data_IF_504561520978
#
_entry.id   IF_504561520978
#
_cell.length_a   1.000
_cell.length_b   1.000
_cell.length_c   1.000
_cell.angle_alpha   90.00
_cell.angle_beta   90.00
_cell.angle_gamma   90.00
#
_symmetry.space_group_name_H-M   'P 1'
#
loop_
_entity.id
_entity.type
_entity.pdbx_description
1 polymer ?
#
# COMPACT_ATOMS: atom_id res chain seq x y z
N UNK A 1 -15.97 -33.82 13.61
CA UNK A 1 -14.84 -32.54 13.11
C UNK A 1 -15.12 -32.41 11.75
N UNK A 2 -14.78 -32.93 10.69
CA UNK A 2 -14.41 -32.48 9.33
C UNK A 2 -16.36 -32.38 8.62
N UNK A 3 -17.00 -32.81 8.80
CA UNK A 3 -18.51 -32.13 8.52
C UNK A 3 -18.98 -31.49 8.80
N UNK A 4 -18.68 -30.74 10.52
CA UNK A 4 -18.97 -29.48 10.87
C UNK A 4 -18.52 -28.07 9.97
N UNK A 5 -16.92 -28.74 10.56
CA UNK A 5 -16.59 -27.31 9.12
C UNK A 5 -16.67 -27.38 7.83
N UNK A 6 -16.99 -28.34 6.94
CA UNK A 6 -17.62 -28.36 5.77
C UNK A 6 -18.74 -27.26 5.91
N UNK A 7 -20.17 -27.84 6.67
CA UNK A 7 -21.09 -27.12 6.86
C UNK A 7 -21.18 -25.45 7.17
N UNK A 8 -19.83 -25.14 7.98
CA UNK A 8 -19.61 -24.06 8.48
C UNK A 8 -19.34 -22.92 7.17
N UNK A 9 -18.42 -24.27 6.02
CA UNK A 9 -17.59 -23.28 5.23
C UNK A 9 -18.74 -23.43 3.78
N UNK A 10 -19.89 -23.80 4.16
CA UNK A 10 -20.95 -23.38 2.80
C UNK A 10 -21.62 -22.80 3.24
N UNK A 11 -21.87 -22.58 5.28
CA UNK A 11 -23.18 -21.21 5.86
C UNK A 11 -22.48 -20.06 5.28
N UNK A 12 -21.14 -19.83 5.39
CA UNK A 12 -20.22 -18.64 4.85
C UNK A 12 -20.70 -18.43 3.78
N UNK A 13 -20.04 -19.68 2.61
CA UNK A 13 -20.00 -19.30 1.28
C UNK A 13 -21.47 -18.66 0.67
N UNK A 14 -22.98 -19.03 1.24
CA UNK A 14 -24.08 -18.69 1.33
C UNK A 14 -24.17 -17.12 1.45
N UNK A 15 -23.87 -16.70 2.74
CA UNK A 15 -23.85 -15.74 3.49
C UNK A 15 -23.03 -14.45 2.33
N UNK A 16 -22.15 -15.14 1.84
CA UNK A 16 -21.40 -14.06 0.84
C UNK A 16 -21.91 -13.49 -0.22
N UNK A 17 -22.34 -14.89 -0.79
CA UNK A 17 -22.83 -14.98 -1.99
C UNK A 17 -24.65 -13.71 -1.58
N UNK A 18 -25.61 -14.25 -0.72
CA UNK A 18 -26.47 -13.31 -0.50
C UNK A 18 -25.70 -11.68 0.00
N UNK A 19 -24.93 -11.72 0.09
CA UNK A 19 -24.24 -10.34 0.38
C UNK A 19 -23.96 -9.84 -1.18
N UNK A 20 -23.09 -10.37 -1.39
CA UNK A 20 -23.24 -10.06 -2.99
C UNK A 20 -24.32 -9.46 -4.14
N UNK A 21 -25.10 -10.42 -3.58
CA UNK A 21 -26.66 -10.41 -4.81
C UNK A 21 -27.19 -9.06 -3.97
N UNK A 22 -27.56 -8.66 -2.29
CA UNK A 22 -27.65 -7.58 -1.72
C UNK A 22 -27.42 -6.37 -2.25
N UNK A 23 -25.69 -6.29 -2.02
CA UNK A 23 -25.04 -4.96 -2.59
C UNK A 23 -25.11 -4.52 -4.53
N UNK A 24 -25.36 -5.65 -4.93
CA UNK A 24 -25.71 -5.35 -6.66
C UNK A 24 -27.09 -5.39 -7.03
N UNK A 25 -28.07 -6.03 -6.42
CA UNK A 25 -29.44 -5.40 -6.51
C UNK A 25 -30.11 -3.97 -5.77
N UNK A 26 -29.32 -3.72 -4.66
CA UNK A 26 -30.12 -2.79 -3.53
C UNK A 26 -29.25 -1.24 -4.19
N UNK A 27 -27.80 -1.53 -4.50
CA UNK A 27 -26.84 -0.59 -4.64
C UNK A 27 -26.28 -0.15 -6.19
N UNK A 28 -26.59 -1.16 -6.62
CA UNK A 28 -25.99 -0.98 -8.24
C UNK A 28 -24.45 -1.41 -7.53
N UNK A 29 -23.68 -1.61 -6.77
CA UNK A 29 -22.32 -1.79 -6.90
C UNK A 29 -21.74 -2.93 -6.78
N UNK A 30 -21.43 -3.52 -7.83
CA UNK A 30 -21.01 -4.50 -8.04
C UNK A 30 -19.92 -5.09 -7.23
N UNK A 31 -19.95 -6.09 -6.10
CA UNK A 31 -18.45 -6.30 -4.98
C UNK A 31 -18.32 -7.53 -5.35
N UNK A 32 -16.97 -7.50 -5.78
CA UNK A 32 -16.32 -8.61 -5.63
C UNK A 32 -15.14 -8.74 -4.45
N UNK A 33 -15.21 -10.02 -3.60
CA UNK A 33 -14.80 -10.63 -3.03
C UNK A 33 -13.32 -10.02 -2.68
N UNK A 34 -12.35 -9.99 -3.87
CA UNK A 34 -11.33 -9.74 -4.09
C UNK A 34 -10.84 -8.25 -4.85
N UNK A 35 -11.66 -6.78 -3.62
CA UNK A 35 -11.64 -5.62 -4.08
C UNK A 35 -10.49 -4.82 -3.56
N UNK A 36 -10.27 -3.83 -4.61
CA UNK A 36 -9.36 -2.85 -3.97
C UNK A 36 -9.34 -1.99 -3.17
N UNK A 37 -10.49 -1.89 -2.39
CA UNK A 37 -10.28 -1.57 -1.29
C UNK A 37 -10.02 -2.20 0.16
N UNK A 38 -10.09 -3.24 0.28
CA UNK A 38 -10.00 -4.14 1.13
C UNK A 38 -8.40 -4.27 0.98
N UNK A 39 -7.99 -4.58 0.07
CA UNK A 39 -6.51 -4.86 -0.42
C UNK A 39 -5.83 -3.19 0.00
N UNK A 40 -5.80 -2.49 -0.35
CA UNK A 40 -5.79 -1.06 0.00
C UNK A 40 -5.14 -0.57 1.64
N UNK A 41 -6.54 -1.33 2.36
CA UNK A 41 -6.35 -1.34 3.60
C UNK A 41 -5.10 -2.13 4.31
N UNK A 42 -5.11 -3.21 4.21
CA UNK A 42 -4.15 -4.20 4.06
C UNK A 42 -3.36 -3.34 3.70
N UNK A 43 -2.84 -2.93 2.89
CA UNK A 43 -1.71 -2.63 2.00
C UNK A 43 -1.17 -1.47 3.08
N UNK A 44 -1.87 -0.50 3.24
CA UNK A 44 -1.78 0.49 4.63
C UNK A 44 -0.98 0.21 5.61
N UNK A 45 -2.18 -1.56 6.38
CA UNK A 45 -0.67 -1.55 7.15
C UNK A 45 0.04 -1.82 7.29
N UNK A 46 0.19 -2.66 5.95
CA UNK A 46 1.79 -3.53 6.15
C UNK A 46 2.97 -2.25 6.05
N UNK A 47 2.61 -1.20 5.51
CA UNK A 47 3.62 -0.14 5.21
C UNK A 47 3.99 1.11 6.44
N UNK A 48 2.79 1.09 7.49
CA UNK A 48 2.91 1.70 8.93
C UNK A 48 4.36 1.47 9.39
N UNK A 49 4.41 -0.04 9.44
CA UNK A 49 5.87 0.00 10.46
C UNK A 49 7.15 0.42 9.90
N UNK A 50 7.34 0.20 8.67
CA UNK A 50 8.22 0.67 7.69
C UNK A 50 8.48 2.07 8.02
N UNK A 51 7.22 2.97 7.94
CA UNK A 51 7.08 4.64 7.75
C UNK A 51 7.38 4.91 9.28
N UNK A 52 6.84 3.73 10.48
CA UNK A 52 7.21 4.67 11.47
C UNK A 52 8.57 4.19 12.10
N UNK A 53 9.63 3.16 11.22
CA UNK A 53 10.69 3.11 12.21
C UNK A 53 11.57 4.53 11.37
N UNK A 54 11.41 4.73 10.13
CA UNK A 54 12.24 5.25 9.52
C UNK A 54 11.58 7.06 10.25
N UNK A 55 10.46 7.70 10.56
CA UNK A 55 9.99 8.41 10.81
C UNK A 55 10.46 8.59 12.52
N UNK A 56 10.77 7.48 13.66
CA UNK A 56 11.56 7.23 14.56
C UNK A 56 12.92 8.01 14.60
N UNK A 57 13.58 7.15 13.74
CA UNK A 57 15.06 7.74 13.23
C UNK A 57 15.23 9.11 13.21
N UNK A 58 14.10 9.74 11.96
CA UNK A 58 14.63 10.99 11.80
C UNK A 58 14.23 12.15 13.64
N UNK A 59 13.44 11.68 13.96
CA UNK A 59 13.10 12.13 14.99
C UNK A 59 14.36 12.16 16.09
N UNK A 60 14.95 10.70 15.99
CA UNK A 60 16.39 10.46 17.18
C UNK A 60 17.52 11.41 16.57
N UNK A 61 17.18 11.78 15.36
CA UNK A 61 18.48 12.32 14.43
C UNK A 61 18.76 13.84 15.11
N UNK A 62 17.68 14.26 15.73
CA UNK A 62 17.38 15.71 15.97
C UNK A 62 18.38 16.02 17.11
N UNK A 63 19.02 17.22 16.94
CA UNK A 63 20.42 17.11 17.87
C UNK A 63 20.14 17.66 19.52
N UNK A 64 20.50 17.09 20.57
CA UNK A 64 20.27 17.55 21.79
C UNK A 64 20.41 18.52 22.08
N UNK A 65 21.02 19.52 21.50
CA UNK A 65 21.61 20.75 22.06
C UNK A 65 20.10 21.93 21.87
N UNK A 66 19.56 21.52 20.56
CA UNK A 66 17.96 22.57 20.08
C UNK A 66 17.19 22.43 21.55
N UNK A 67 16.94 20.70 22.11
CA UNK A 67 16.13 20.42 22.68
C UNK A 67 16.56 20.47 23.99
N UNK A 68 17.58 21.33 24.50
CA UNK A 68 18.15 21.36 25.90
C UNK A 68 18.30 22.87 25.69
N UNK A 69 18.70 23.52 24.83
CA UNK A 69 18.13 24.86 24.87
C UNK A 69 16.57 25.29 25.09
N UNK A 70 15.64 24.93 24.33
CA UNK A 70 14.26 25.32 24.13
C UNK A 70 13.81 24.70 25.80
N UNK A 71 14.39 23.78 26.07
CA UNK A 71 13.87 23.65 28.24
C UNK A 71 14.74 24.80 28.76
N UNK A 72 16.10 25.13 28.27
CA UNK A 72 16.63 25.67 29.16
C UNK A 72 15.94 27.36 29.06
N UNK A 73 15.11 27.96 28.18
CA UNK A 73 14.27 28.84 27.64
C UNK A 73 12.98 28.49 28.99
N UNK A 74 12.83 28.19 29.08
CA UNK A 74 11.26 27.29 29.82
C UNK A 74 9.94 26.30 29.45
N UNK A 75 10.62 26.72 28.15
CA UNK A 75 9.58 25.60 27.31
C UNK A 75 9.10 24.12 27.74
N UNK A 76 7.99 23.90 28.06
CA UNK A 76 7.27 22.61 27.95
C UNK A 76 7.99 21.77 27.43
N UNK A 77 7.92 20.12 28.06
CA UNK A 77 8.32 19.02 26.97
C UNK A 77 7.72 19.05 25.94
N UNK A 78 6.17 19.60 25.70
CA UNK A 78 5.14 19.56 24.50
C UNK A 78 6.04 20.81 23.25
N UNK A 79 5.91 21.23 24.22
CA UNK A 79 6.41 22.39 23.47
C UNK A 79 7.46 22.57 22.68
N UNK A 80 8.72 22.16 23.41
CA UNK A 80 9.91 21.67 22.42
C UNK A 80 9.59 20.66 21.19
N UNK A 81 8.77 19.58 21.85
CA UNK A 81 8.42 18.63 20.75
C UNK A 81 7.95 19.05 19.65
N UNK A 82 6.82 20.52 19.70
CA UNK A 82 6.03 20.00 18.86
C UNK A 82 6.64 21.72 17.92
N UNK A 83 7.37 22.51 18.37
CA UNK A 83 7.61 23.65 18.05
C UNK A 83 9.52 23.51 17.87
N UNK A 84 10.29 22.35 18.15
CA UNK A 84 11.28 22.74 17.74
C UNK A 84 11.93 20.83 17.33
N UNK A 85 11.53 19.73 17.68
CA UNK A 85 11.49 18.64 17.66
C UNK A 85 11.09 18.48 16.06
N UNK A 86 9.87 18.62 16.17
CA UNK A 86 8.83 18.14 14.84
C UNK A 86 9.16 19.20 13.31
N UNK A 87 9.61 20.46 14.21
CA UNK A 87 9.75 21.10 12.45
C UNK A 87 11.43 20.56 12.06
N UNK A 88 12.15 20.43 13.01
CA UNK A 88 13.67 20.12 12.59
C UNK A 88 13.79 18.85 12.09
N UNK A 89 12.84 17.31 12.78
CA UNK A 89 12.81 16.43 11.72
C UNK A 89 12.29 16.55 10.85
N UNK A 90 11.03 17.43 10.35
CA UNK A 90 10.04 17.18 9.26
C UNK A 90 10.71 16.51 7.86
N UNK A 91 11.80 17.28 7.95
CA UNK A 91 12.67 16.39 6.23
C UNK A 91 13.01 15.00 5.99
N UNK A 92 12.82 14.72 7.47
CA UNK A 92 13.55 13.13 7.68
C UNK A 92 12.16 12.53 8.04
N UNK A 93 11.35 13.08 8.75
CA UNK A 93 9.45 12.62 8.29
C UNK A 93 9.06 12.49 6.76
N UNK A 94 9.45 13.37 5.60
CA UNK A 94 9.10 13.50 4.56
C UNK A 94 9.52 12.37 3.92
N UNK A 95 10.74 12.71 4.24
CA UNK A 95 12.09 11.08 3.48
C UNK A 95 11.37 9.76 3.59
N UNK A 96 10.99 9.39 4.98
CA UNK A 96 10.24 8.13 5.55
C UNK A 96 8.58 7.72 4.75
N UNK A 97 7.88 8.96 4.52
CA UNK A 97 6.71 9.22 4.02
C UNK A 97 6.80 8.54 2.41
N UNK A 98 7.66 8.77 1.68
CA UNK A 98 8.10 9.07 0.12
C UNK A 98 9.19 8.01 -0.24
N UNK A 99 9.11 7.33 1.00
CA UNK A 99 9.96 5.78 1.30
C UNK A 99 9.18 4.58 1.01
N UNK A 100 8.04 4.79 2.41
CA UNK A 100 6.76 4.22 2.53
C UNK A 100 5.99 4.28 1.16
N UNK A 101 6.12 5.38 0.40
CA UNK A 101 4.95 5.29 -1.09
C UNK A 101 6.03 4.50 -2.31
N UNK A 102 6.93 4.54 -2.06
CA UNK A 102 7.78 3.94 -2.95
C UNK A 102 7.70 2.58 -2.65
N UNK A 103 7.69 1.72 -1.45
CA UNK A 103 7.39 0.44 -1.50
C UNK A 103 6.01 -0.20 -1.73
N UNK A 104 5.32 1.08 -1.18
CA UNK A 104 3.50 0.35 -1.58
C UNK A 104 3.12 0.33 -3.07
N UNK A 105 4.00 1.44 -3.94
CA UNK A 105 3.81 1.40 -5.11
C UNK A 105 4.63 0.09 -6.14
N UNK A 106 5.86 -0.15 -5.22
CA UNK A 106 6.19 -1.43 -5.93
C UNK A 106 5.83 -2.90 -5.51
N UNK A 107 4.32 -2.83 -4.67
CA UNK A 107 4.47 -4.10 -3.81
C UNK A 107 3.51 -4.63 -5.05
N UNK A 108 4.12 -6.18 -4.85
CA UNK A 108 3.73 -6.93 -5.84
C UNK A 108 2.57 -7.80 -5.51
N UNK A 109 3.04 -8.92 -4.52
CA UNK A 109 2.73 -10.11 -3.81
C UNK A 109 1.55 -9.89 -3.08
N UNK A 110 1.13 -9.13 -2.37
CA UNK A 110 0.06 -8.81 -1.38
C UNK A 110 -1.01 -8.26 -2.47
N UNK A 111 -0.74 -7.51 -3.05
CA UNK A 111 -1.51 -7.18 -4.56
C UNK A 111 -1.88 -8.05 -5.23
N UNK A 112 -1.04 -9.29 -6.08
CA UNK A 112 -1.33 -10.18 -7.00
C UNK A 112 -2.03 -10.89 -6.22
N UNK A 113 -1.76 -11.47 -4.87
CA UNK A 113 -2.58 -12.74 -4.54
C UNK A 113 -3.87 -12.31 -3.94
N UNK A 114 -4.03 -10.95 -3.59
CA UNK A 114 -4.99 -10.62 -2.47
C UNK A 114 -6.74 -10.13 -3.69
N UNK A 115 -6.23 -9.19 -5.04
CA UNK A 115 -7.23 -8.64 -6.05
C UNK A 115 -7.20 -9.56 -6.61
N UNK A 116 -6.25 -10.74 -7.26
CA UNK A 116 -6.84 -11.86 -8.08
C UNK A 116 -5.91 -11.41 -9.29
N UNK A 117 -5.54 -10.26 -9.77
CA UNK A 117 -4.94 -10.10 -10.86
C UNK A 117 -5.97 -10.03 -12.40
N UNK A 118 -7.06 -9.39 -11.76
CA UNK A 118 -8.30 -8.84 -13.06
C UNK A 118 -7.67 -7.86 -13.45
N UNK A 119 -7.46 -7.93 -14.89
CA UNK A 119 -7.21 -7.13 -16.19
C UNK A 119 -8.47 -5.97 -16.53
N UNK A 120 -9.43 -5.52 -14.98
CA UNK A 120 -10.38 -5.17 -15.39
C UNK A 120 -9.79 -3.25 -15.31
N UNK A 121 -10.41 -2.22 -16.46
CA UNK A 121 -10.33 -1.02 -16.21
C UNK A 121 -11.40 -0.19 -15.71
N UNK A 122 -11.63 -0.27 -14.24
CA UNK A 122 -12.92 0.61 -14.02
C UNK A 122 -12.57 0.70 -12.89
N UNK A 123 -13.23 2.35 -12.79
CA UNK A 123 -12.73 2.99 -11.22
C UNK A 123 -13.35 2.94 -10.44
N UNK A 124 -14.47 1.28 -10.29
CA UNK A 124 -14.67 0.31 -8.61
C UNK A 124 -14.22 0.63 -7.98
N UNK A 125 -13.92 0.87 -6.36
CA UNK A 125 -12.99 0.77 -5.31
C UNK A 125 -13.46 -0.72 -5.12
N UNK A 126 -13.95 -1.52 -5.53
CA UNK A 126 -15.03 -2.55 -4.66
C UNK A 126 -14.98 -3.94 -6.41
N UNK A 127 -14.09 -3.67 -7.38
CA UNK A 127 -13.65 -4.52 -8.05
C UNK A 127 -12.41 -4.53 -7.73
N UNK A 128 -11.94 -5.58 -8.25
CA UNK A 128 -10.30 -6.37 -8.54
C UNK A 128 -9.64 -5.62 -9.33
N UNK A 129 -8.17 -5.13 -9.07
CA UNK A 129 -7.35 -4.08 -9.52
C UNK A 129 -6.09 -5.02 -10.26
N UNK A 130 -5.21 -4.60 -11.41
CA UNK A 130 -3.81 -4.93 -11.90
C UNK A 130 -3.05 -3.99 -11.17
N UNK A 131 -2.09 -3.80 -10.90
CA UNK A 131 -0.80 -2.93 -10.28
C UNK A 131 -0.05 -3.10 -11.92
N UNK A 132 0.98 -2.06 -12.03
CA UNK A 132 1.80 -2.15 -12.95
C UNK A 132 2.89 -3.27 -12.43
N UNK A 133 3.41 -3.65 -11.58
CA UNK A 133 4.32 -3.98 -10.41
C UNK A 133 3.49 -5.54 -10.48
N UNK A 134 2.84 -5.75 -10.27
CA UNK A 134 2.01 -7.62 -10.55
C UNK A 134 2.11 -7.70 -11.77
N UNK A 135 1.24 -7.35 -12.76
CA UNK A 135 0.95 -7.31 -14.27
C UNK A 135 3.05 -7.62 -14.88
N UNK A 136 4.29 -6.75 -14.62
CA UNK A 136 5.13 -7.12 -15.12
C UNK A 136 5.45 -8.48 -14.00
N UNK A 137 5.36 -8.85 -12.90
CA UNK A 137 5.92 -9.89 -12.39
C UNK A 137 5.12 -10.92 -12.96
N UNK A 138 3.67 -11.21 -13.21
CA UNK A 138 3.35 -12.18 -14.27
C UNK A 138 3.85 -12.60 -15.32
N UNK A 139 3.55 -11.59 -16.30
CA UNK A 139 3.71 -11.34 -17.76
C UNK A 139 5.04 -11.75 -18.02
N UNK A 140 6.13 -11.17 -17.32
CA UNK A 140 7.48 -10.89 -18.19
C UNK A 140 8.35 -12.64 -18.07
N UNK A 141 7.83 -13.50 -17.05
CA UNK A 141 8.12 -14.70 -17.08
C UNK A 141 7.58 -15.66 -18.13
N UNK A 142 5.73 -15.12 -18.88
CA UNK A 142 5.48 -16.28 -19.65
C UNK A 142 6.00 -15.62 -21.08
N UNK A 143 6.39 -14.52 -21.33
CA UNK A 143 6.47 -13.45 -22.27
C UNK A 143 8.26 -13.90 -23.25
N UNK A 144 8.14 -14.28 -24.37
CA UNK A 144 8.95 -14.61 -25.34
C UNK A 144 9.94 -13.51 -25.64
N UNK A 145 11.08 -13.90 -24.76
CA UNK A 145 12.04 -12.81 -25.51
C UNK A 145 12.04 -12.00 -26.82
N UNK A 146 12.46 -11.07 -26.87
CA UNK A 146 12.30 -9.90 -27.96
C UNK A 146 10.69 -9.99 -28.95
N UNK A 147 9.96 -10.70 -28.04
CA UNK A 147 9.00 -10.02 -28.80
C UNK A 147 8.37 -8.96 -28.54
N UNK A 148 6.98 -8.37 -29.47
CA UNK A 148 6.44 -7.11 -29.00
C UNK A 148 5.72 -7.01 -27.45
N UNK A 149 5.38 -8.26 -27.17
CA UNK A 149 4.87 -8.00 -25.79
C UNK A 149 5.80 -7.59 -24.96
N UNK A 150 6.76 -8.92 -24.85
CA UNK A 150 7.84 -8.33 -23.98
C UNK A 150 8.58 -7.10 -23.79
N UNK A 151 8.95 -6.46 -24.84
CA UNK A 151 8.94 -4.73 -25.19
C UNK A 151 8.21 -3.76 -24.74
N UNK A 152 6.78 -3.89 -24.44
CA UNK A 152 5.93 -3.39 -23.94
C UNK A 152 5.97 -3.79 -22.51
N UNK A 153 6.04 -5.00 -22.07
CA UNK A 153 6.37 -5.06 -20.58
C UNK A 153 7.75 -4.33 -20.07
N UNK A 154 9.15 -4.45 -21.01
CA UNK A 154 10.03 -3.52 -20.27
C UNK A 154 9.86 -1.97 -20.43
N UNK A 155 9.03 -1.39 -21.20
CA UNK A 155 8.52 -0.58 -21.16
C UNK A 155 8.07 0.02 -19.83
N UNK A 156 6.82 -0.58 -19.54
CA UNK A 156 6.18 -0.52 -18.20
C UNK A 156 7.02 -0.83 -17.26
N UNK A 157 7.95 -1.64 -17.19
CA UNK A 157 9.13 -1.75 -15.73
C UNK A 157 9.75 -0.26 -15.82
N UNK A 158 10.41 0.58 -16.91
CA UNK A 158 11.12 1.52 -16.99
C UNK A 158 9.87 2.62 -16.48
N UNK A 159 9.07 2.95 -17.18
CA UNK A 159 8.10 3.94 -16.65
C UNK A 159 7.70 3.90 -15.11
N UNK A 160 8.08 2.54 -14.17
CA UNK A 160 7.59 2.13 -13.21
C UNK A 160 9.12 2.53 -12.46
N UNK A 161 9.94 2.29 -13.09
CA UNK A 161 11.51 2.73 -12.21
C UNK A 161 11.49 4.69 -12.23
N UNK A 162 11.30 4.95 -13.39
CA UNK A 162 11.41 6.18 -13.85
C UNK A 162 10.18 7.09 -12.20
N UNK A 163 8.86 6.43 -12.41
CA UNK A 163 8.28 6.97 -11.58
C UNK A 163 8.48 6.82 -10.06
N UNK A 164 8.94 5.66 -9.34
CA UNK A 164 9.55 5.61 -8.40
C UNK A 164 11.02 6.01 -8.15
N UNK A 165 11.69 6.45 -8.84
CA UNK A 165 13.24 6.73 -8.66
C UNK A 165 12.82 8.52 -8.72
N UNK A 166 11.72 9.14 -9.29
CA UNK A 166 11.51 10.88 -9.41
C UNK A 166 10.64 11.07 -7.74
N UNK A 167 9.76 9.42 -7.54
CA UNK A 167 9.48 9.84 -5.96
C UNK A 167 10.33 9.93 -5.04
N UNK A 168 11.45 9.48 -5.24
CA UNK A 168 12.31 8.76 -4.18
C UNK A 168 13.88 9.73 -4.04
N UNK A 169 13.78 10.50 -5.14
CA UNK A 169 15.12 11.80 -4.94
C UNK A 169 14.47 12.95 -4.07
#
# INVERSE_FOLDING_TARGET
MIIKMTDDMSNMSKRMSNMQLYMSTEWGIGYDQRNALVVGLIMGFAVIPTIFSMAEDALFTVPQHLINGSLALGASRWQTLLFVVLPAASPGIFSALMMGFGRAVGETMIVLMATGNTPVMDMSLFNGMRTLAANIAVEVPEAEVASTHYRVLFLAALVLFAFTFIFNT
#
